data_IF_157549089820
#
_entry.id   IF_157549089820
#
_cell.length_a   1.000
_cell.length_b   1.000
_cell.length_c   1.000
_cell.angle_alpha   90.00
_cell.angle_beta   90.00
_cell.angle_gamma   90.00
#
_symmetry.space_group_name_H-M   'P 1'
#
loop_
_entity.id
_entity.type
_entity.pdbx_description
1 polymer ?
#
# COMPACT_ATOMS: atom_id res chain seq x y z
N UNK A 1 29.29 -19.88 24.35
CA UNK A 1 28.84 -18.75 23.51
C UNK A 1 27.81 -19.46 22.31
N UNK A 2 26.92 -20.02 22.53
CA UNK A 2 26.36 -20.36 21.66
C UNK A 2 25.47 -19.56 20.43
N UNK A 3 25.98 -19.56 19.09
CA UNK A 3 24.87 -18.47 18.31
C UNK A 3 23.40 -18.43 18.78
N UNK A 4 22.91 -17.21 18.86
CA UNK A 4 21.92 -17.15 18.77
C UNK A 4 21.05 -17.35 17.41
N UNK A 5 20.57 -18.45 17.49
CA UNK A 5 19.18 -18.79 16.20
C UNK A 5 18.30 -17.18 16.28
N UNK A 6 19.17 -17.17 14.78
CA UNK A 6 17.97 -16.07 13.88
C UNK A 6 16.80 -16.62 13.67
N UNK A 7 15.91 -16.96 14.58
CA UNK A 7 14.71 -17.15 14.05
C UNK A 7 13.66 -16.37 14.67
N UNK A 8 14.06 -15.48 13.41
CA UNK A 8 12.88 -14.31 13.03
C UNK A 8 12.37 -14.87 11.73
N UNK A 9 11.05 -15.81 11.39
CA UNK A 9 10.14 -15.50 10.27
C UNK A 9 9.98 -14.41 9.73
N UNK A 10 11.31 -13.72 8.99
CA UNK A 10 11.49 -12.00 8.53
C UNK A 10 9.92 -12.85 6.84
N UNK A 11 9.04 -12.46 7.68
CA UNK A 11 8.04 -12.21 6.70
C UNK A 11 7.99 -11.04 5.64
N UNK A 12 8.56 -11.51 4.26
CA UNK A 12 9.24 -10.44 3.65
C UNK A 12 7.43 -10.21 2.73
N UNK A 13 6.90 -8.79 2.96
CA UNK A 13 6.03 -8.10 2.61
C UNK A 13 5.85 -7.15 1.47
N UNK A 14 5.57 -7.72 0.58
CA UNK A 14 4.98 -6.39 -0.63
C UNK A 14 3.81 -5.12 -0.15
N UNK A 15 4.12 -3.82 -0.21
CA UNK A 15 3.42 -2.96 -0.20
C UNK A 15 3.34 -2.09 -1.08
N UNK A 16 2.21 -1.68 -2.25
CA UNK A 16 2.52 -0.57 -3.17
C UNK A 16 1.16 0.26 -2.43
N UNK A 17 2.52 1.53 -2.51
CA UNK A 17 2.25 2.91 -1.96
C UNK A 17 1.25 3.47 -3.46
N UNK A 18 0.44 4.02 -3.25
CA UNK A 18 -0.06 5.11 -4.50
C UNK A 18 -0.25 6.82 -3.63
N UNK A 19 -0.17 7.35 -4.34
CA UNK A 19 -0.29 8.74 -3.95
C UNK A 19 -1.16 9.37 -4.90
N UNK A 20 -2.20 9.98 -4.72
CA UNK A 20 -2.80 10.94 -6.13
C UNK A 20 -2.30 12.82 -5.76
N UNK A 21 -2.34 13.07 -6.49
CA UNK A 21 -1.93 14.81 -6.00
C UNK A 21 -2.69 15.36 -7.57
N UNK A 22 -3.54 16.25 -6.58
CA UNK A 22 -4.37 17.08 -7.34
C UNK A 22 -3.51 18.54 -7.38
N UNK A 23 -3.37 19.46 -8.33
CA UNK A 23 -2.88 20.14 -8.68
C UNK A 23 -1.61 20.60 -8.38
N UNK A 24 -0.74 19.68 -7.99
CA UNK A 24 0.28 19.69 -7.71
C UNK A 24 0.57 19.68 -6.11
N UNK A 25 -0.86 19.26 -5.23
CA UNK A 25 -1.02 18.57 -4.15
C UNK A 25 -1.21 17.60 -3.94
N UNK A 26 -0.80 17.23 -2.50
CA UNK A 26 -0.90 15.55 -2.21
C UNK A 26 -2.62 15.48 -1.99
N UNK A 27 -3.63 14.73 -2.41
CA UNK A 27 -4.94 14.68 -2.20
C UNK A 27 -5.34 13.45 -1.65
N UNK A 28 -4.99 11.97 -1.84
CA UNK A 28 -4.96 11.15 -1.55
C UNK A 28 -3.77 9.86 -0.75
N UNK A 29 -3.59 9.51 -0.18
CA UNK A 29 -2.17 8.15 -0.10
C UNK A 29 -3.23 6.75 0.57
N UNK A 30 -2.57 5.69 -0.39
CA UNK A 30 -3.22 5.03 0.12
C UNK A 30 -2.31 3.15 0.16
N UNK A 31 -2.00 2.35 0.82
CA UNK A 31 -0.95 1.71 0.65
C UNK A 31 -2.03 0.16 0.49
N UNK A 32 -1.35 -0.62 -0.30
CA UNK A 32 -1.91 -1.87 -0.73
C UNK A 32 -1.09 -3.38 -0.46
N UNK A 33 -1.52 -4.07 0.25
CA UNK A 33 -1.19 -5.35 0.64
C UNK A 33 -1.78 -6.79 0.31
N UNK A 34 -1.60 -7.45 0.22
CA UNK A 34 -2.07 -9.04 0.23
C UNK A 34 -1.70 -10.20 1.50
N UNK A 35 -2.55 -10.16 1.93
CA UNK A 35 -2.73 -11.29 3.65
C UNK A 35 -2.58 -12.34 1.99
N UNK A 36 -1.75 -13.35 2.95
CA UNK A 36 -1.64 -14.74 1.83
C UNK A 36 -2.67 -15.74 3.05
N UNK A 37 -2.98 -15.53 4.14
CA UNK A 37 -3.57 -16.68 5.26
C UNK A 37 -4.74 -16.66 4.14
N UNK A 38 -5.42 -15.13 4.50
CA UNK A 38 -6.57 -15.15 4.13
C UNK A 38 -7.03 -14.87 2.23
N UNK A 39 -6.02 -14.73 1.85
CA UNK A 39 -6.12 -14.66 0.68
C UNK A 39 -6.50 -13.42 -0.27
N UNK A 40 -6.44 -12.16 0.12
CA UNK A 40 -7.15 -11.08 -0.18
C UNK A 40 -6.37 -10.00 -0.16
N UNK A 41 -6.51 -8.87 -0.52
CA UNK A 41 -5.46 -7.59 -0.69
C UNK A 41 -6.59 -6.81 0.13
N UNK A 42 -5.79 -5.96 0.80
CA UNK A 42 -5.83 -4.61 1.76
C UNK A 42 -5.57 -3.21 0.89
N UNK A 43 -7.02 -2.56 1.56
CA UNK A 43 -6.05 -1.15 1.55
C UNK A 43 -6.31 -1.00 2.66
N UNK A 44 -5.42 0.08 2.93
CA UNK A 44 -5.35 0.89 4.01
C UNK A 44 -5.49 3.06 3.48
N UNK A 45 -6.12 3.10 3.20
CA UNK A 45 -6.05 4.56 2.72
C UNK A 45 -6.54 5.84 3.47
N UNK A 46 -6.06 6.78 3.44
CA UNK A 46 -6.43 8.67 3.94
C UNK A 46 -6.70 9.56 2.53
N UNK A 47 -7.23 10.01 2.43
CA UNK A 47 -7.54 11.75 2.14
C UNK A 47 -6.46 12.67 2.75
N UNK A 48 -6.01 13.37 2.35
CA UNK A 48 -5.32 14.57 2.83
C UNK A 48 -6.09 15.72 3.15
N UNK A 49 -6.04 15.97 4.83
CA UNK A 49 -7.42 17.37 5.03
C UNK A 49 -6.98 18.45 3.91
N UNK A 50 -7.37 18.86 3.06
CA UNK A 50 -7.95 19.82 2.04
C UNK A 50 -8.03 21.03 2.62
N UNK A 51 -8.53 20.71 4.03
CA UNK A 51 -8.87 22.21 4.60
C UNK A 51 -8.82 22.24 5.89
N UNK A 52 -8.31 22.91 6.85
CA UNK A 52 -8.40 22.87 8.47
C UNK A 52 -9.59 22.57 9.37
N UNK A 53 -11.20 22.53 8.61
CA UNK A 53 -12.23 21.75 9.08
C UNK A 53 -12.51 20.50 8.49
N UNK A 54 -11.65 20.13 7.37
CA UNK A 54 -11.65 18.71 7.20
C UNK A 54 -10.77 17.68 8.24
N UNK A 55 -11.33 16.41 8.54
CA UNK A 55 -11.14 15.45 9.19
C UNK A 55 -11.35 14.22 8.41
N UNK A 56 -10.37 14.22 7.68
CA UNK A 56 -10.86 12.97 6.64
C UNK A 56 -10.15 11.45 7.55
N UNK A 57 -11.27 10.65 7.47
CA UNK A 57 -10.69 9.10 8.67
C UNK A 57 -9.96 8.24 7.24
N UNK A 58 -8.72 7.89 7.89
CA UNK A 58 -8.37 6.65 7.45
C UNK A 58 -9.88 5.65 7.16
N UNK A 59 -10.01 5.26 5.79
CA UNK A 59 -10.78 3.72 5.15
C UNK A 59 -9.77 2.72 5.03
N UNK A 60 -10.31 1.56 5.11
CA UNK A 60 -10.40 0.06 4.99
C UNK A 60 -11.10 -0.24 3.56
N UNK A 61 -10.36 -1.13 3.10
CA UNK A 61 -11.04 -1.88 1.80
C UNK A 61 -10.29 -3.58 1.39
N UNK A 62 -10.90 -4.31 1.50
CA UNK A 62 -10.37 -5.83 1.31
C UNK A 62 -11.16 -6.38 -0.02
N UNK A 63 -10.49 -7.36 -0.73
CA UNK A 63 -11.19 -7.71 -1.84
C UNK A 63 -10.20 -8.95 -2.25
N UNK A 64 -10.53 -9.55 -2.98
CA UNK A 64 -9.73 -10.96 -3.50
C UNK A 64 -9.11 -10.62 -4.95
N UNK A 65 -9.56 -9.94 -5.59
CA UNK A 65 -9.44 -9.84 -6.80
C UNK A 65 -8.69 -8.44 -7.41
N UNK A 66 -8.00 -8.48 -7.97
CA UNK A 66 -6.84 -7.46 -8.90
C UNK A 66 -7.69 -6.66 -9.16
N UNK A 67 -8.57 -6.54 -10.20
CA UNK A 67 -9.63 -5.94 -11.29
C UNK A 67 -10.24 -5.03 -10.67
N UNK A 68 -11.27 -5.74 -9.52
CA UNK A 68 -12.53 -5.19 -8.76
C UNK A 68 -11.32 -4.13 -7.47
N UNK A 69 -10.29 -4.49 -7.42
CA UNK A 69 -9.44 -3.89 -6.20
C UNK A 69 -8.59 -2.88 -7.07
N UNK A 70 -8.49 -3.03 -8.58
CA UNK A 70 -8.47 -1.71 -9.25
C UNK A 70 -9.46 -0.50 -9.48
N UNK A 71 -10.61 -1.16 -10.01
CA UNK A 71 -12.23 -0.71 -9.90
C UNK A 71 -11.98 0.32 -8.73
N UNK A 72 -12.01 -0.21 -7.44
CA UNK A 72 -12.27 0.74 -5.85
C UNK A 72 -11.00 1.80 -6.62
N UNK A 73 -10.08 1.73 -6.63
CA UNK A 73 -8.75 2.15 -6.49
C UNK A 73 -9.10 3.62 -7.54
N UNK A 74 -9.56 3.54 -8.43
CA UNK A 74 -10.33 3.87 -10.16
C UNK A 74 -11.15 4.88 -9.24
N UNK A 75 -12.10 4.50 -8.24
CA UNK A 75 -13.15 5.03 -7.82
C UNK A 75 -12.63 6.06 -6.74
N UNK A 76 -11.45 6.02 -6.07
CA UNK A 76 -11.12 6.52 -4.58
C UNK A 76 -10.30 7.78 -4.87
N UNK A 77 -9.67 7.36 -6.26
CA UNK A 77 -8.72 8.59 -6.68
C UNK A 77 -8.96 9.15 -7.95
N UNK A 78 -8.98 10.61 -8.39
CA UNK A 78 -9.05 10.77 -9.90
C UNK A 78 -8.05 10.76 -10.60
N UNK A 79 -8.50 9.67 -11.71
CA UNK A 79 -7.62 9.09 -12.81
C UNK A 79 -7.09 10.18 -13.68
N UNK A 80 -7.60 11.10 -13.42
CA UNK A 80 -7.28 12.62 -14.37
C UNK A 80 -6.13 13.17 -13.37
N UNK A 81 -6.12 12.79 -12.71
CA UNK A 81 -4.72 13.87 -11.77
C UNK A 81 -3.50 12.55 -12.19
N UNK A 82 -2.18 13.27 -11.22
CA UNK A 82 -0.98 12.52 -11.35
C UNK A 82 -0.97 11.42 -10.11
N UNK A 83 -0.15 10.37 -10.18
CA UNK A 83 -0.08 9.60 -9.34
C UNK A 83 1.43 9.35 -9.19
N UNK A 84 1.70 9.08 -7.32
CA UNK A 84 3.09 8.27 -7.28
C UNK A 84 2.86 7.41 -6.94
N UNK A 85 3.86 6.18 -7.65
CA UNK A 85 3.76 4.81 -6.74
C UNK A 85 4.81 4.01 -6.28
N UNK A 86 5.32 4.08 -5.51
CA UNK A 86 6.18 3.06 -4.86
C UNK A 86 6.30 1.78 -4.63
N UNK A 87 7.08 0.62 -4.60
CA UNK A 87 6.58 -0.57 -3.81
C UNK A 87 7.84 -0.89 -2.72
N UNK A 88 7.12 -1.47 -1.35
CA UNK A 88 8.37 -1.62 -0.31
C UNK A 88 8.16 -3.13 -0.09
N UNK A 89 9.18 -3.31 0.59
CA UNK A 89 9.18 -5.11 1.07
C UNK A 89 9.51 -4.87 2.62
N UNK A 90 8.21 -4.70 3.00
CA UNK A 90 8.55 -4.78 4.76
C UNK A 90 9.21 -5.85 5.13
N UNK A 91 9.88 -6.51 6.51
CA UNK A 91 10.16 -7.57 6.73
C UNK A 91 9.64 -8.13 8.10
N UNK A 92 9.32 -7.02 8.80
CA UNK A 92 8.63 -6.69 10.44
C UNK A 92 7.07 -6.14 10.52
N UNK A 93 6.66 -6.44 9.39
CA UNK A 93 5.14 -6.14 9.72
C UNK A 93 4.37 -6.88 10.45
N UNK A 94 3.56 -6.68 11.40
CA UNK A 94 2.62 -7.27 12.23
C UNK A 94 1.70 -8.66 11.25
N UNK A 95 1.57 -9.70 12.33
CA UNK A 95 1.15 -10.53 11.72
C UNK A 95 -0.36 -10.48 11.19
N UNK A 96 -1.29 -10.24 12.19
CA UNK A 96 -2.65 -9.88 11.55
C UNK A 96 -2.51 -8.88 10.98
N UNK A 97 -3.76 -8.20 9.63
CA UNK A 97 -3.79 -7.08 8.85
C UNK A 97 -4.02 -6.60 9.45
N UNK A 98 -5.08 -6.58 10.63
CA UNK A 98 -5.97 -5.75 11.54
C UNK A 98 -5.32 -4.78 12.08
N UNK A 99 -3.50 -5.54 12.63
CA UNK A 99 -3.12 -4.63 13.09
C UNK A 99 -2.17 -3.76 12.24
N UNK A 100 -2.09 -3.84 10.60
CA UNK A 100 -1.48 -2.95 10.05
C UNK A 100 -2.37 -2.00 9.83
N UNK A 101 -2.20 -0.92 10.58
CA UNK A 101 -3.15 0.53 10.33
C UNK A 101 -2.62 1.57 9.13
N UNK A 102 -3.18 2.35 8.86
CA UNK A 102 -3.34 3.38 7.85
C UNK A 102 -1.78 4.23 8.39
N UNK A 103 -2.21 5.03 10.06
CA UNK A 103 -1.05 5.37 10.84
C UNK A 103 0.33 4.44 10.80
N UNK A 104 0.17 3.45 11.03
CA UNK A 104 1.61 2.28 11.40
C UNK A 104 2.28 2.40 9.74
N UNK A 105 1.79 1.92 8.87
CA UNK A 105 2.10 1.95 7.18
C UNK A 105 2.92 3.99 7.05
N UNK A 106 1.92 4.99 7.24
CA UNK A 106 2.82 6.52 7.48
C UNK A 106 3.54 6.30 7.93
N UNK A 107 4.22 5.75 9.16
CA UNK A 107 5.78 6.04 10.02
C UNK A 107 6.17 5.46 9.60
N UNK A 108 6.16 4.09 8.57
CA UNK A 108 6.68 3.04 8.25
C UNK A 108 7.55 3.86 6.36
N UNK A 109 6.33 4.81 6.37
CA UNK A 109 7.02 5.35 5.13
C UNK A 109 7.75 5.80 4.72
N UNK A 110 8.70 6.56 5.89
CA UNK A 110 9.44 7.27 6.12
C UNK A 110 11.30 6.68 5.59
N UNK A 111 11.28 5.27 5.80
CA UNK A 111 12.51 4.31 5.35
C UNK A 111 12.68 4.01 4.02
N UNK A 112 13.50 4.39 2.96
CA UNK A 112 13.59 4.42 1.70
C UNK A 112 14.39 3.15 1.86
N UNK A 113 14.92 2.80 2.85
CA UNK A 113 15.44 1.46 2.65
C UNK A 113 14.66 0.34 2.23
N UNK A 114 13.54 0.07 2.56
CA UNK A 114 12.26 -0.49 2.21
C UNK A 114 12.14 -0.49 0.49
N UNK A 115 12.49 0.33 -0.11
CA UNK A 115 12.23 0.69 -1.33
C UNK A 115 12.58 -0.15 -2.06
N UNK A 116 11.61 -1.19 -3.30
CA UNK A 116 12.35 -1.25 -4.39
C UNK A 116 12.40 -0.93 -5.55
N UNK A 117 11.19 0.16 -5.59
CA UNK A 117 11.31 0.85 -6.87
C UNK A 117 10.11 2.14 -6.93
N UNK A 118 10.23 3.17 -7.33
CA UNK A 118 9.21 4.63 -7.03
C UNK A 118 9.02 5.03 -8.37
N UNK A 119 7.99 5.60 -8.72
CA UNK A 119 7.64 6.30 -9.78
C UNK A 119 6.67 7.04 -9.64
N UNK A 120 7.77 8.63 -10.65
CA UNK A 120 6.66 9.69 -9.68
C UNK A 120 5.79 10.34 -10.94
N UNK A 121 4.49 11.20 -10.38
CA UNK A 121 3.90 12.10 -11.28
C UNK A 121 3.38 11.60 -12.21
N UNK A 122 3.07 9.85 -12.48
CA UNK A 122 2.94 9.38 -13.94
C UNK A 122 1.32 9.98 -14.24
N UNK A 123 0.78 9.54 -15.62
CA UNK A 123 -0.64 9.37 -15.72
C UNK A 123 -1.09 8.22 -14.96
N UNK A 124 -2.30 8.19 -14.88
CA UNK A 124 -3.09 6.91 -14.38
C UNK A 124 -3.12 5.87 -15.46
N UNK A 125 -2.80 4.75 -15.54
CA UNK A 125 -3.03 3.57 -16.17
C UNK A 125 -3.67 2.32 -15.47
N UNK A 126 -4.63 2.22 -15.86
CA UNK A 126 -5.34 0.97 -15.18
C UNK A 126 -4.46 -0.83 -15.60
N UNK A 127 -4.27 -0.88 -16.56
CA UNK A 127 -3.33 -2.03 -17.41
C UNK A 127 -2.31 -2.05 -15.89
N UNK A 128 -1.16 -1.25 -15.92
CA UNK A 128 -0.15 -1.18 -15.29
C UNK A 128 -0.76 -1.33 -13.33
N UNK A 129 -1.81 -0.44 -13.03
CA UNK A 129 -2.19 -0.90 -11.99
C UNK A 129 -2.75 -2.34 -11.25
N UNK A 130 -3.34 -2.88 -12.60
CA UNK A 130 -3.58 -4.13 -12.28
C UNK A 130 -2.26 -4.80 -12.15
N UNK A 131 -1.29 -4.79 -13.11
CA UNK A 131 -0.26 -5.33 -12.88
C UNK A 131 0.46 -5.48 -11.84
N UNK A 132 0.35 -4.51 -11.70
CA UNK A 132 0.81 -3.81 -9.88
C UNK A 132 0.58 -4.48 -8.67
N UNK A 133 -0.79 -4.74 -9.01
CA UNK A 133 -1.66 -5.56 -7.81
C UNK A 133 -1.07 -6.52 -7.82
N UNK A 134 -1.78 -7.43 -9.06
CA UNK A 134 -0.79 -8.69 -9.37
C UNK A 134 0.24 -9.26 -8.63
N UNK A 135 1.31 -8.19 -8.83
CA UNK A 135 2.67 -8.37 -8.27
C UNK A 135 2.46 -8.32 -6.40
N UNK A 136 2.18 -8.11 -5.91
CA UNK A 136 1.68 -7.91 -4.49
C UNK A 136 0.93 -9.56 -3.94
N UNK A 137 0.64 -9.97 -4.51
CA UNK A 137 -0.10 -11.69 -4.34
C UNK A 137 1.57 -12.77 -4.65
N UNK A 138 2.25 -12.02 -5.46
CA UNK A 138 3.11 -13.49 -5.49
C UNK A 138 4.75 -13.21 -5.02
N UNK A 139 4.76 -12.60 -3.75
CA UNK A 139 5.95 -12.36 -2.66
C UNK A 139 5.46 -13.43 -2.01
N UNK A 140 6.43 -14.79 -1.25
CA UNK A 140 6.15 -15.65 -0.10
C UNK A 140 5.86 -14.90 1.48
N UNK A 141 4.57 -14.22 1.13
CA UNK A 141 4.13 -13.32 2.57
C UNK A 141 3.95 -14.37 3.65
N UNK A 142 4.88 -15.47 4.45
CA UNK A 142 4.55 -16.09 4.80
C UNK A 142 5.20 -15.12 6.39
N UNK A 143 3.70 -14.83 6.97
CA UNK A 143 3.41 -14.02 8.39
C UNK A 143 3.38 -15.67 9.43
#
# INVERSE_FOLDING_TARGET
>A
MSPLLENSSNSDCLVLKIEEYSDGELDTTMFVLYDVIEKMYFIRGKRTDMSPMSDSKPYSFQCKDAENLADFISFAICVKNKWTYVLYNYYDLPNYSDEITYTYLKEMDNDSRYEIAGYDKKNYCREHLVKSLKMLKNVFNTY
#
